data_IF_563915294120
#
_entry.id   IF_563915294120
#
_cell.length_a   1.000
_cell.length_b   1.000
_cell.length_c   1.000
_cell.angle_alpha   90.00
_cell.angle_beta   90.00
_cell.angle_gamma   90.00
#
_symmetry.space_group_name_H-M   'P 1'
#
loop_
_entity.id
_entity.type
_entity.pdbx_description
1 polymer ?
#
# COMPACT_ATOMS: atom_id res chain seq x y z
N UNK A 1 24.64 7.43 -4.56
CA UNK A 1 23.80 7.81 -5.75
C UNK A 1 22.70 8.38 -5.40
N UNK A 2 21.95 9.72 -5.75
CA UNK A 2 20.88 9.83 -5.56
C UNK A 2 20.13 8.58 -7.12
N UNK A 3 19.02 8.10 -6.76
CA UNK A 3 18.24 7.47 -7.90
C UNK A 3 17.19 8.49 -8.47
N UNK A 4 17.67 8.27 -9.39
CA UNK A 4 17.22 9.48 -10.65
C UNK A 4 15.46 8.77 -11.29
N UNK A 5 14.61 10.30 -11.78
CA UNK A 5 13.51 9.18 -12.21
C UNK A 5 13.62 8.60 -13.25
N UNK A 6 14.92 8.40 -13.89
CA UNK A 6 15.14 7.67 -15.20
C UNK A 6 15.23 6.08 -14.86
N UNK A 7 16.09 6.40 -13.40
CA UNK A 7 16.36 5.32 -13.13
C UNK A 7 15.00 4.02 -11.81
N UNK A 8 14.08 5.16 -11.99
CA UNK A 8 12.72 4.34 -11.81
C UNK A 8 12.10 4.04 -12.48
N UNK A 9 11.99 4.97 -13.52
CA UNK A 9 10.84 4.19 -14.97
C UNK A 9 11.48 3.12 -15.54
N UNK A 10 12.80 3.22 -15.75
CA UNK A 10 13.60 1.40 -16.26
C UNK A 10 13.80 0.34 -15.02
N UNK A 11 13.11 0.56 -13.90
CA UNK A 11 12.99 -0.57 -13.19
C UNK A 11 11.72 -1.08 -12.65
N UNK A 12 10.33 -0.11 -13.36
CA UNK A 12 9.00 -0.51 -13.30
C UNK A 12 8.79 -0.74 -14.56
N UNK A 13 9.37 -0.56 -15.66
CA UNK A 13 9.71 -1.49 -17.01
C UNK A 13 10.06 -2.78 -16.98
N UNK A 14 11.44 -2.74 -16.01
CA UNK A 14 11.70 -4.06 -16.13
C UNK A 14 10.56 -5.06 -15.37
N UNK A 15 10.08 -4.16 -14.38
CA UNK A 15 9.03 -5.36 -13.47
C UNK A 15 7.69 -5.77 -14.26
N UNK A 16 6.88 -4.76 -15.23
CA UNK A 16 6.37 -4.90 -15.92
C UNK A 16 6.52 -6.39 -17.16
N UNK A 17 7.84 -5.64 -17.63
CA UNK A 17 7.98 -7.23 -18.19
C UNK A 17 8.65 -8.57 -17.51
N UNK A 18 8.97 -8.50 -16.38
CA UNK A 18 9.58 -9.60 -15.56
C UNK A 18 8.12 -10.20 -15.68
N UNK A 19 6.54 -9.81 -14.97
CA UNK A 19 5.63 -9.91 -14.30
C UNK A 19 4.36 -10.21 -15.85
N UNK A 20 4.91 -9.82 -17.12
CA UNK A 20 4.40 -10.22 -17.97
C UNK A 20 3.17 -9.25 -17.77
N UNK A 21 3.09 -7.99 -17.30
CA UNK A 21 1.75 -6.90 -16.94
C UNK A 21 1.55 -6.20 -18.41
N UNK A 22 0.54 -6.57 -19.36
CA UNK A 22 0.03 -6.00 -19.96
C UNK A 22 -0.63 -4.46 -19.56
N UNK A 23 -0.64 -3.46 -20.53
CA UNK A 23 -1.80 -2.29 -20.32
C UNK A 23 -1.32 -1.52 -19.25
N UNK A 24 -0.39 -1.61 -18.53
CA UNK A 24 0.24 -0.90 -17.32
C UNK A 24 0.91 0.09 -17.95
N UNK A 25 0.67 1.72 -17.71
CA UNK A 25 1.33 2.73 -18.10
C UNK A 25 2.16 3.38 -17.16
N UNK A 26 3.12 3.84 -17.00
CA UNK A 26 3.64 4.76 -16.12
C UNK A 26 2.80 6.00 -16.64
N UNK A 27 2.46 7.04 -15.62
CA UNK A 27 1.60 7.99 -15.83
C UNK A 27 3.08 9.35 -15.40
N UNK A 28 3.14 10.00 -15.88
CA UNK A 28 3.74 11.15 -15.12
C UNK A 28 2.88 12.63 -15.38
N UNK A 29 3.18 13.38 -14.50
CA UNK A 29 2.63 14.12 -13.94
C UNK A 29 2.64 15.52 -15.14
N UNK A 30 1.49 15.68 -15.39
CA UNK A 30 1.41 16.25 -17.08
C UNK A 30 0.69 15.48 -18.37
N UNK A 31 0.81 14.17 -18.04
CA UNK A 31 0.08 13.36 -19.31
C UNK A 31 -1.41 13.78 -19.27
N UNK A 32 -1.75 14.42 -20.47
CA UNK A 32 -3.23 14.92 -21.13
C UNK A 32 -4.35 14.35 -21.02
N UNK A 33 -4.07 12.96 -20.77
CA UNK A 33 -4.88 11.41 -20.20
C UNK A 33 -5.31 11.76 -18.66
N UNK A 34 -4.21 12.26 -18.37
CA UNK A 34 -4.62 12.37 -16.77
C UNK A 34 -5.86 13.80 -16.43
N UNK A 35 -6.85 13.62 -15.95
CA UNK A 35 -7.55 14.25 -15.65
C UNK A 35 -6.48 15.66 -14.53
N UNK A 36 -6.54 16.63 -15.02
CA UNK A 36 -5.47 18.07 -14.25
C UNK A 36 -6.73 18.16 -12.99
N UNK A 37 -6.49 17.55 -12.07
CA UNK A 37 -7.90 17.78 -10.85
C UNK A 37 -8.36 16.91 -10.39
N UNK A 38 -7.88 15.80 -10.80
CA UNK A 38 -8.58 14.86 -9.85
C UNK A 38 -8.24 14.45 -8.27
N UNK A 39 -9.22 15.29 -8.07
CA UNK A 39 -8.98 14.88 -6.34
C UNK A 39 -8.83 12.62 -6.07
N UNK A 40 -7.80 12.64 -5.89
CA UNK A 40 -7.17 11.48 -5.67
C UNK A 40 -7.95 11.61 -4.49
N UNK A 41 -8.36 10.39 -3.81
CA UNK A 41 -8.80 9.88 -2.41
C UNK A 41 -7.34 9.66 -1.53
N UNK A 42 -6.42 10.74 -1.69
CA UNK A 42 -4.85 10.01 -1.03
C UNK A 42 -5.68 10.27 0.64
N UNK A 43 -5.42 9.31 0.98
CA UNK A 43 -4.95 9.45 2.83
C UNK A 43 -6.55 9.45 3.17
N UNK A 44 -7.27 8.25 2.96
CA UNK A 44 -8.45 7.72 4.08
C UNK A 44 -7.54 7.98 5.61
N UNK A 45 -8.41 9.15 6.21
CA UNK A 45 -7.85 9.04 7.17
C UNK A 45 -9.28 8.08 8.66
N UNK A 46 -8.55 7.76 9.75
CA UNK A 46 -9.88 7.43 11.03
C UNK A 46 -10.43 8.72 11.18
N UNK A 47 -11.60 9.32 11.16
CA UNK A 47 -12.21 10.02 11.92
C UNK A 47 -12.13 10.53 13.09
N UNK A 48 -12.12 11.46 14.36
CA UNK A 48 -11.95 11.28 15.32
C UNK A 48 -13.34 10.57 16.10
N UNK A 49 -14.65 10.55 15.58
CA UNK A 49 -15.42 9.36 16.18
C UNK A 49 -15.12 7.85 15.80
N UNK A 50 -14.56 7.23 14.60
CA UNK A 50 -13.33 6.70 14.39
C UNK A 50 -12.64 5.95 15.18
N UNK A 51 -12.11 7.25 15.68
CA UNK A 51 -10.83 7.32 16.55
C UNK A 51 -11.94 6.73 18.60
N UNK A 52 -12.94 7.53 18.53
CA UNK A 52 -13.27 6.91 19.64
C UNK A 52 -14.05 5.57 19.63
N UNK A 53 -14.27 5.34 18.46
CA UNK A 53 -14.75 4.21 18.43
C UNK A 53 -14.07 2.90 18.44
N UNK A 54 -12.98 3.04 18.63
CA UNK A 54 -11.40 2.09 19.03
C UNK A 54 -11.57 1.14 17.49
N UNK A 55 -11.68 2.03 15.92
CA UNK A 55 -11.59 1.23 14.80
C UNK A 55 -10.15 0.90 14.37
N UNK A 56 -9.47 1.40 14.82
CA UNK A 56 -7.72 0.92 14.53
C UNK A 56 -7.43 -0.35 14.95
N UNK A 57 -7.60 0.11 16.50
CA UNK A 57 -7.61 -1.38 17.25
C UNK A 57 -8.43 -2.46 16.52
N UNK A 58 -9.85 -2.25 16.56
CA UNK A 58 -10.49 -3.75 15.90
C UNK A 58 -10.37 -4.04 14.41
N UNK A 59 -9.81 -3.09 13.57
CA UNK A 59 -9.06 -3.66 12.17
C UNK A 59 -7.57 -4.58 12.66
N UNK A 60 -6.65 -4.30 13.49
CA UNK A 60 -5.80 -5.37 13.88
C UNK A 60 -5.87 -6.62 14.45
N UNK A 61 -7.45 -6.40 15.50
CA UNK A 61 -8.08 -7.78 15.48
C UNK A 61 -8.59 -8.86 14.70
N UNK A 62 -9.00 -8.18 13.59
CA UNK A 62 -9.10 -8.84 12.28
C UNK A 62 -7.95 -9.20 11.36
N UNK A 63 -7.13 -9.06 11.57
CA UNK A 63 -5.77 -9.70 10.85
C UNK A 63 -5.95 -11.07 10.65
N UNK A 64 -5.48 -11.78 9.86
CA UNK A 64 -5.28 -13.03 9.44
C UNK A 64 -6.99 -14.07 9.85
N UNK A 65 -8.24 -13.05 10.08
CA UNK A 65 -9.48 -13.98 10.72
C UNK A 65 -9.90 -14.56 8.71
N UNK A 66 -10.25 -15.31 8.68
CA UNK A 66 -10.79 -15.95 7.21
C UNK A 66 -10.04 -16.18 6.29
N UNK A 67 -8.51 -16.25 7.17
CA UNK A 67 -7.22 -16.27 6.10
C UNK A 67 -7.28 -14.85 5.01
N UNK A 68 -7.57 -13.51 5.77
CA UNK A 68 -7.53 -12.63 5.17
C UNK A 68 -6.50 -11.02 5.89
N UNK A 69 -5.58 -10.56 5.36
CA UNK A 69 -5.48 -9.64 5.86
C UNK A 69 -5.38 -8.23 5.09
N UNK A 70 -5.41 -7.09 6.09
CA UNK A 70 -6.06 -5.98 5.66
C UNK A 70 -4.23 -5.22 5.35
N UNK A 71 -3.99 -4.63 4.15
CA UNK A 71 -2.79 -4.14 4.58
C UNK A 71 -3.22 -3.02 3.60
N UNK A 72 -1.80 -1.60 3.51
CA UNK A 72 -2.45 -0.56 2.15
C UNK A 72 -3.46 0.35 2.67
N UNK A 73 -4.13 0.61 1.45
CA UNK A 73 -5.14 1.73 1.57
C UNK A 73 -5.76 1.47 2.42
N UNK A 74 -6.54 -0.59 3.20
CA UNK A 74 -7.06 -0.52 3.77
C UNK A 74 -7.10 0.11 5.22
N UNK A 75 -5.70 -0.04 5.94
CA UNK A 75 -5.07 0.19 6.86
C UNK A 75 -4.94 1.92 7.07
N UNK A 76 -5.39 2.70 5.84
CA UNK A 76 -5.45 3.98 6.50
C UNK A 76 -3.63 5.04 6.61
N UNK A 77 -2.54 4.05 6.24
CA UNK A 77 -1.37 4.97 6.63
C UNK A 77 -1.39 5.89 5.45
N UNK A 78 -0.60 7.12 5.94
CA UNK A 78 -0.07 7.90 4.64
C UNK A 78 1.16 7.90 3.96
N UNK A 79 1.99 7.14 4.57
CA UNK A 79 3.25 6.88 3.92
C UNK A 79 3.25 5.32 2.95
N UNK A 80 4.30 5.05 1.98
CA UNK A 80 4.48 3.44 2.17
C UNK A 80 5.34 3.15 2.74
N UNK A 81 6.16 3.89 3.46
CA UNK A 81 7.27 3.28 4.43
C UNK A 81 6.43 3.19 5.65
N UNK A 82 5.47 3.55 5.91
CA UNK A 82 4.16 3.44 7.21
C UNK A 82 3.44 1.96 6.66
N UNK A 83 3.37 1.86 5.78
CA UNK A 83 2.61 0.59 4.56
C UNK A 83 3.74 -0.49 4.97
N UNK A 84 5.15 -0.39 4.53
CA UNK A 84 5.97 -1.55 4.47
C UNK A 84 6.55 -1.42 6.11
N UNK A 85 6.42 -1.17 7.05
CA UNK A 85 6.64 -1.29 8.29
C UNK A 85 5.75 -1.76 8.98
N UNK A 86 4.39 -1.66 8.55
CA UNK A 86 2.81 -2.34 9.51
C UNK A 86 2.99 -3.75 8.71
N UNK A 87 3.37 -4.04 7.14
CA UNK A 87 3.18 -5.11 6.45
C UNK A 87 4.40 -6.28 7.08
N UNK A 88 5.55 -5.80 7.49
CA UNK A 88 6.60 -6.51 7.70
C UNK A 88 6.12 -7.06 9.12
N UNK A 89 5.97 -5.85 10.50
CA UNK A 89 5.44 -6.28 11.62
C UNK A 89 4.19 -7.10 11.42
N UNK A 90 3.18 -7.28 10.47
CA UNK A 90 2.00 -8.29 10.98
C UNK A 90 2.58 -9.95 10.42
N UNK A 91 3.62 -9.71 9.35
CA UNK A 91 4.48 -11.07 9.35
C UNK A 91 5.18 -11.26 10.23
N UNK A 92 5.97 -10.81 10.77
CA UNK A 92 6.82 -11.23 11.85
C UNK A 92 5.77 -11.29 12.90
N UNK A 93 4.35 -11.03 13.43
CA UNK A 93 3.94 -11.30 14.39
C UNK A 93 2.39 -12.54 14.26
N UNK A 94 2.41 -12.74 12.93
CA UNK A 94 1.21 -13.63 12.36
C UNK A 94 1.71 -14.86 11.52
N UNK A 95 2.57 -14.57 10.93
CA UNK A 95 2.78 -15.26 9.49
C UNK A 95 3.75 -16.64 10.51
N UNK A 96 5.26 -15.82 10.50
CA UNK A 96 6.43 -16.62 11.02
C UNK A 96 6.21 -17.78 11.94
N UNK A 97 5.47 -17.21 13.21
CA UNK A 97 5.23 -17.99 14.48
C UNK A 97 3.97 -19.36 13.61
N UNK A 98 3.53 -19.43 12.83
CA UNK A 98 1.99 -20.33 12.37
C UNK A 98 2.56 -20.79 11.17
N UNK A 99 3.81 -20.64 10.83
CA UNK A 99 4.75 -21.44 9.70
C UNK A 99 5.44 -22.76 10.30
N UNK A 100 5.52 -22.56 11.93
CA UNK A 100 6.33 -23.43 12.53
C UNK A 100 6.13 -24.52 13.22
N UNK A 101 4.29 -24.46 13.12
CA UNK A 101 3.35 -25.22 14.12
C UNK A 101 2.91 -26.59 12.62
#
# INVERSE_FOLDING_TARGET
QAITEEDLDQKMNDYFKKYNITGAKIIQKGDPNVPEGGAWEYFYQFTQKDLEEGKPWRLLQRQGQNSTFYVHASTRFESVLDVIMYTTALFHRIIEPNIHK
#
